data_IF_839386662728
#
_entry.id   IF_839386662728
#
_cell.length_a   1.000
_cell.length_b   1.000
_cell.length_c   1.000
_cell.angle_alpha   90.00
_cell.angle_beta   90.00
_cell.angle_gamma   90.00
#
_symmetry.space_group_name_H-M   'P 1'
#
loop_
_entity.id
_entity.type
_entity.pdbx_description
1 polymer ?
#
# COMPACT_ATOMS: atom_id res chain seq x y z
N UNK A 1 8.10 11.49 4.36
CA UNK A 1 8.36 12.12 3.19
C UNK A 1 9.00 11.20 2.72
N UNK A 2 10.24 10.80 2.88
CA UNK A 2 11.15 9.57 2.37
C UNK A 2 10.50 8.30 1.64
N UNK A 3 9.73 7.92 3.25
CA UNK A 3 8.87 6.58 2.93
C UNK A 3 7.66 6.38 2.37
N UNK A 4 6.76 7.56 2.23
CA UNK A 4 6.06 8.00 1.55
C UNK A 4 6.20 8.22 0.10
N UNK A 5 7.43 8.53 -0.32
CA UNK A 5 8.39 8.25 -1.80
C UNK A 5 8.13 6.96 -2.33
N UNK A 6 9.07 6.68 -1.35
CA UNK A 6 9.75 4.73 -1.71
C UNK A 6 8.63 4.33 -1.91
N UNK A 7 7.23 4.05 -0.90
CA UNK A 7 5.93 3.67 -0.89
C UNK A 7 5.57 3.90 -2.46
N UNK A 8 4.87 5.04 -2.83
CA UNK A 8 4.64 4.95 -4.06
C UNK A 8 5.16 4.71 -5.28
N UNK A 9 6.85 4.95 -5.16
CA UNK A 9 7.63 4.44 -6.51
C UNK A 9 7.85 3.12 -6.61
N UNK A 10 7.89 2.55 -5.04
CA UNK A 10 7.91 1.02 -5.48
C UNK A 10 6.36 0.43 -5.70
N UNK A 11 5.64 0.80 -5.11
CA UNK A 11 4.53 0.25 -5.93
C UNK A 11 3.84 0.57 -7.25
N UNK A 12 4.15 2.00 -7.59
CA UNK A 12 3.81 2.46 -8.92
C UNK A 12 4.77 1.20 -9.96
N UNK A 13 6.21 1.26 -9.76
CA UNK A 13 6.76 0.50 -10.24
C UNK A 13 6.62 -0.88 -10.37
N UNK A 14 6.13 -1.73 -9.54
CA UNK A 14 5.59 -2.71 -8.90
C UNK A 14 4.57 -3.30 -10.41
N UNK A 15 3.96 -2.17 -10.46
CA UNK A 15 2.07 -2.45 -11.40
C UNK A 15 3.34 -2.64 -12.82
N UNK A 16 4.38 -2.33 -13.01
CA UNK A 16 4.59 -2.34 -14.53
C UNK A 16 5.30 -4.17 -14.54
N UNK A 17 5.97 -4.24 -13.03
CA UNK A 17 6.61 -5.24 -13.42
C UNK A 17 6.09 -6.57 -12.96
N UNK A 18 5.26 -6.76 -12.46
CA UNK A 18 4.05 -8.14 -11.50
C UNK A 18 2.83 -7.69 -12.24
N UNK A 19 2.00 -8.73 -12.11
CA UNK A 19 0.84 -8.68 -12.21
C UNK A 19 -0.22 -7.56 -11.35
N UNK A 20 -1.29 -7.43 -11.67
CA UNK A 20 -1.99 -6.14 -10.96
C UNK A 20 -1.95 -6.89 -9.54
N UNK A 21 -2.84 -8.42 -9.33
CA UNK A 21 -3.22 -8.93 -8.13
C UNK A 21 -2.13 -9.09 -7.41
N UNK A 22 -0.99 -9.31 -8.20
CA UNK A 22 0.35 -9.78 -7.19
C UNK A 22 0.77 -8.55 -6.75
N UNK A 23 1.01 -7.31 -7.21
CA UNK A 23 1.07 -6.18 -6.87
C UNK A 23 0.56 -5.62 -5.57
N UNK A 24 -1.29 -5.65 -5.82
CA UNK A 24 -2.19 -5.58 -4.77
C UNK A 24 -1.76 -6.64 -3.56
N UNK A 25 -1.24 -7.47 -4.02
CA UNK A 25 -1.94 -8.48 -2.53
C UNK A 25 -0.15 -8.07 -2.17
N UNK A 26 0.85 -8.13 -2.23
CA UNK A 26 2.03 -7.88 -1.78
C UNK A 26 2.42 -6.24 -0.64
N UNK A 27 1.80 -5.62 -1.40
CA UNK A 27 1.47 -3.82 -1.18
C UNK A 27 0.31 -3.95 0.15
N UNK A 28 -0.70 -5.01 0.14
CA UNK A 28 -1.85 -4.90 0.57
C UNK A 28 -1.37 -5.61 1.89
N UNK A 29 -0.34 -6.85 2.38
CA UNK A 29 0.58 -7.30 3.44
C UNK A 29 1.14 -6.25 4.77
N UNK A 30 0.93 -4.75 4.22
CA UNK A 30 1.20 -4.40 5.58
C UNK A 30 1.49 -4.75 6.98
N UNK A 31 0.08 -4.99 7.53
CA UNK A 31 -0.36 -5.44 8.84
C UNK A 31 0.66 -6.88 9.02
N UNK A 32 1.16 -7.52 8.36
CA UNK A 32 2.01 -8.85 8.62
C UNK A 32 3.38 -7.93 8.90
N UNK A 33 3.63 -6.58 8.55
CA UNK A 33 5.09 -6.25 8.46
C UNK A 33 5.13 -5.24 8.94
N UNK A 34 4.24 -4.76 10.18
CA UNK A 34 3.77 -4.25 11.68
C UNK A 34 4.36 -5.24 12.67
N UNK A 35 3.92 -6.16 12.29
CA UNK A 35 3.34 -7.50 13.45
C UNK A 35 5.19 -7.43 13.61
N UNK A 36 5.58 -8.24 12.22
CA UNK A 36 7.32 -8.31 12.15
C UNK A 36 7.93 -7.04 12.86
N UNK A 37 7.74 -6.32 12.84
CA UNK A 37 8.34 -5.16 13.40
C UNK A 37 8.00 -4.33 14.47
N UNK A 38 7.51 -5.18 15.38
CA UNK A 38 6.73 -4.88 16.89
C UNK A 38 7.79 -5.04 17.63
N UNK A 39 8.67 -6.20 17.58
CA UNK A 39 10.02 -6.28 18.60
C UNK A 39 10.81 -5.54 18.67
N UNK A 40 11.15 -4.68 17.35
CA UNK A 40 12.34 -4.22 17.29
C UNK A 40 11.77 -2.41 17.35
N UNK A 41 10.22 -2.13 17.81
CA UNK A 41 10.00 -1.05 18.12
C UNK A 41 9.29 -1.20 19.66
N UNK A 42 9.87 -2.14 20.40
CA UNK A 42 9.46 -2.66 21.65
C UNK A 42 7.90 -2.83 22.13
N UNK A 43 6.94 -3.33 21.04
CA UNK A 43 6.05 -3.46 21.24
C UNK A 43 5.65 -5.21 21.07
N UNK A 44 4.91 -5.58 22.58
CA UNK A 44 4.50 -6.95 22.34
C UNK A 44 3.47 -7.73 20.94
N UNK A 45 4.31 -8.98 21.05
CA UNK A 45 3.77 -9.41 20.28
C UNK A 45 2.94 -10.80 21.05
N UNK A 46 1.61 -11.19 20.55
CA UNK A 46 0.74 -11.90 21.01
C UNK A 46 0.85 -13.26 20.03
N UNK A 47 0.12 -14.34 20.79
CA UNK A 47 0.06 -15.81 19.88
C UNK A 47 -0.47 -15.43 18.84
N UNK A 48 -1.50 -14.68 18.68
CA UNK A 48 -2.31 -14.48 17.64
C UNK A 48 -1.91 -13.67 16.54
N UNK A 49 -1.06 -12.94 16.58
CA UNK A 49 -0.13 -11.74 16.00
C UNK A 49 0.84 -13.13 14.73
N UNK A 50 1.72 -14.02 15.48
CA UNK A 50 2.49 -15.17 15.42
C UNK A 50 1.27 -16.18 13.95
N UNK A 51 0.12 -16.66 14.41
CA UNK A 51 -0.52 -17.30 13.89
C UNK A 51 -0.50 -16.00 12.33
N UNK A 52 -1.49 -15.27 12.63
CA UNK A 52 -1.90 -14.84 11.59
C UNK A 52 -0.86 -14.05 9.93
N UNK A 53 1.04 -14.23 10.89
CA UNK A 53 1.96 -13.64 10.41
C UNK A 53 2.29 -15.14 9.63
N UNK A 54 2.52 -16.45 9.88
CA UNK A 54 2.91 -17.75 9.61
C UNK A 54 1.28 -17.96 8.15
N UNK A 55 0.27 -17.49 8.46
CA UNK A 55 -0.13 -17.73 7.53
C UNK A 55 -0.39 -17.44 6.43
N UNK A 56 0.14 -15.56 6.75
CA UNK A 56 0.64 -14.92 5.18
C UNK A 56 1.40 -15.15 4.78
N UNK A 57 2.49 -15.31 5.84
CA UNK A 57 3.52 -15.95 4.81
C UNK A 57 3.90 -17.24 4.05
N UNK A 58 2.68 -18.12 4.55
CA UNK A 58 2.72 -19.25 3.69
C UNK A 58 2.06 -19.13 2.36
N UNK A 59 1.03 -18.00 2.35
CA UNK A 59 0.26 -17.41 1.02
C UNK A 59 1.09 -16.90 0.25
N UNK A 60 1.76 -15.96 0.75
CA UNK A 60 2.92 -15.38 0.10
C UNK A 60 3.83 -16.36 -0.77
N UNK A 61 4.00 -17.38 0.03
CA UNK A 61 5.18 -18.28 -0.58
C UNK A 61 4.23 -19.27 -1.41
N UNK A 62 3.01 -19.35 -1.15
CA UNK A 62 2.49 -20.35 -2.53
C UNK A 62 2.28 -19.34 -3.42
N UNK A 63 1.73 -17.82 -3.60
CA UNK A 63 1.69 -17.02 -4.83
C UNK A 63 2.88 -16.82 -5.33
N UNK A 64 3.95 -17.47 -5.14
CA UNK A 64 5.07 -17.23 -5.72
C UNK A 64 5.60 -18.42 -6.55
N UNK A 65 4.76 -19.41 -6.51
CA UNK A 65 4.20 -20.60 -7.57
C UNK A 65 3.90 -20.30 -8.85
N UNK A 66 3.94 -19.23 -9.29
CA UNK A 66 3.00 -18.34 -10.42
C UNK A 66 4.03 -17.37 -11.31
N UNK A 67 5.09 -17.35 -10.22
CA UNK A 67 6.36 -16.83 -11.58
C UNK A 67 7.04 -17.22 -12.34
N UNK A 68 6.92 -16.42 -13.62
CA UNK A 68 7.48 -17.36 -14.43
C UNK A 68 6.46 -18.05 -15.40
N UNK A 69 5.57 -18.26 -14.90
CA UNK A 69 4.06 -18.49 -15.67
C UNK A 69 4.03 -17.92 -16.05
N UNK A 70 4.02 -17.55 -17.64
CA UNK A 70 3.17 -16.40 -18.49
C UNK A 70 4.02 -15.51 -19.09
N UNK A 71 4.98 -15.17 -17.72
CA UNK A 71 5.93 -14.02 -18.10
C UNK A 71 5.67 -12.64 -17.65
N UNK A 72 4.34 -12.38 -17.06
CA UNK A 72 3.37 -11.26 -16.27
C UNK A 72 4.20 -10.94 -15.13
N UNK A 73 4.46 -12.25 -14.09
CA UNK A 73 4.58 -12.40 -12.37
C UNK A 73 6.07 -12.53 -12.59
N UNK A 74 6.33 -11.22 -12.17
CA UNK A 74 7.90 -11.62 -11.44
C UNK A 74 8.27 -11.44 -10.21
N UNK A 75 9.47 -11.67 -9.39
CA UNK A 75 9.96 -11.83 -8.25
C UNK A 75 10.69 -10.22 -7.94
N UNK A 76 11.04 -9.68 -9.34
CA UNK A 76 11.49 -8.23 -8.76
C UNK A 76 10.44 -7.43 -8.63
N UNK A 77 9.04 -7.66 -9.25
CA UNK A 77 8.00 -6.58 -8.66
C UNK A 77 7.63 -7.13 -7.92
N UNK A 78 7.40 -7.93 -7.22
CA UNK A 78 6.55 -8.56 -6.14
C UNK A 78 7.68 -8.19 -4.97
N UNK A 79 8.68 -7.95 -4.88
CA UNK A 79 9.66 -7.55 -4.01
C UNK A 79 9.93 -6.04 -4.07
N UNK A 80 9.50 -5.29 -5.15
CA UNK A 80 8.97 -3.99 -4.50
C UNK A 80 7.93 -3.20 -4.15
N UNK A 81 6.72 -4.35 -4.90
CA UNK A 81 5.27 -3.93 -3.53
C UNK A 81 5.80 -4.45 -2.92
N UNK A 82 6.68 -5.57 -2.16
CA UNK A 82 6.53 -6.16 -0.60
C UNK A 82 7.67 -4.72 0.00
N UNK A 83 8.46 -4.28 -0.63
CA UNK A 83 9.23 -2.89 -0.07
C UNK A 83 8.15 -1.95 -0.39
N UNK A 84 6.95 -1.72 -1.20
CA UNK A 84 5.57 -0.83 -0.60
C UNK A 84 5.54 -0.69 0.45
N UNK A 85 4.63 -1.96 1.09
CA UNK A 85 4.16 -2.32 2.17
C UNK A 85 4.87 -2.21 2.89
N UNK A 86 6.46 -2.13 3.01
CA UNK A 86 7.28 -1.75 4.56
C UNK A 86 7.66 -0.67 4.41
N UNK A 87 7.90 0.26 3.57
CA UNK A 87 7.67 1.75 3.81
C UNK A 87 6.35 2.57 3.77
N UNK A 88 5.29 2.04 3.85
CA UNK A 88 4.16 2.68 4.21
C UNK A 88 4.10 2.16 6.13
N UNK A 89 4.29 1.05 6.26
CA UNK A 89 4.52 0.88 7.23
C UNK A 89 5.64 1.75 8.24
N UNK A 90 6.67 2.16 8.07
CA UNK A 90 7.49 3.31 8.37
C UNK A 90 6.74 4.84 8.28
N UNK A 91 6.02 4.84 7.47
CA UNK A 91 5.26 6.25 7.11
C UNK A 91 4.17 6.03 7.78
N UNK A 92 3.12 5.05 8.31
CA UNK A 92 2.63 5.11 9.17
C UNK A 92 2.94 5.21 11.18
N UNK A 93 3.79 4.69 11.26
CA UNK A 93 4.38 4.79 12.68
C UNK A 93 5.15 6.41 12.74
N UNK A 94 5.63 6.69 11.83
CA UNK A 94 6.35 8.12 11.81
C UNK A 94 5.06 9.15 11.70
N UNK A 95 3.84 8.69 11.15
CA UNK A 95 2.45 9.39 11.18
C UNK A 95 1.57 9.50 12.46
N UNK A 96 1.93 8.40 13.21
CA UNK A 96 1.51 8.32 14.76
C UNK A 96 1.89 9.11 15.59
N UNK A 97 3.53 9.11 15.82
CA UNK A 97 3.91 10.13 16.75
C UNK A 97 3.72 11.43 16.18
N UNK A 98 3.63 11.90 15.16
CA UNK A 98 3.48 13.20 14.37
C UNK A 98 1.74 13.64 14.68
N UNK A 99 1.06 12.73 15.08
CA UNK A 99 -0.60 13.13 15.06
C UNK A 99 -1.07 12.60 16.32
N UNK A 100 -0.37 11.50 16.78
CA UNK A 100 -1.18 11.13 17.81
C UNK A 100 -0.50 11.89 19.28
N UNK A 101 0.71 11.61 19.42
CA UNK A 101 2.11 12.05 20.45
C UNK A 101 2.39 13.22 20.62
N UNK A 102 2.36 14.11 19.28
CA UNK A 102 2.65 15.31 18.88
C UNK A 102 1.46 16.27 18.76
N UNK A 103 0.38 15.66 18.68
CA UNK A 103 -0.76 16.48 18.03
C UNK A 103 -0.84 17.43 16.90
N UNK A 104 -0.21 17.06 16.39
CA UNK A 104 0.33 17.73 14.57
C UNK A 104 -1.50 17.91 14.29
N UNK A 105 -1.61 18.98 13.68
CA UNK A 105 -3.16 19.17 13.16
C UNK A 105 -2.78 18.21 11.63
N UNK A 106 -4.07 17.54 11.25
CA UNK A 106 -3.86 16.81 9.73
C UNK A 106 -3.45 17.43 8.42
N UNK A 107 -3.85 19.10 8.78
CA UNK A 107 -3.56 19.54 7.24
C UNK A 107 -1.71 20.15 7.17
N UNK A 108 -1.29 20.34 8.13
CA UNK A 108 0.08 20.83 8.38
C UNK A 108 1.14 19.81 8.39
N UNK A 109 0.35 18.45 8.74
CA UNK A 109 1.26 17.63 8.39
C UNK A 109 1.25 16.71 6.56
N UNK A 110 -0.25 16.72 6.34
CA UNK A 110 0.07 15.94 5.24
C UNK A 110 0.49 16.73 3.96
N UNK A 111 0.11 18.03 4.07
CA UNK A 111 0.72 18.74 2.65
C UNK A 111 2.05 19.12 2.48
N UNK A 112 3.01 18.66 3.35
CA UNK A 112 4.19 19.24 3.56
C UNK A 112 4.62 17.54 3.56
N UNK A 113 4.08 17.20 3.86
CA UNK A 113 4.74 15.53 3.73
C UNK A 113 4.62 14.52 2.43
N UNK A 114 3.00 15.36 1.95
CA UNK A 114 2.84 14.70 0.27
C UNK A 114 3.29 15.53 -0.80
N UNK A 115 3.75 16.20 -0.27
CA UNK A 115 4.55 17.93 -1.37
C UNK A 115 6.23 17.56 -1.57
N UNK A 116 6.52 16.83 -0.38
CA UNK A 116 8.14 16.77 -0.44
C UNK A 116 7.91 15.19 -1.12
N UNK A 117 7.29 14.36 -0.96
CA UNK A 117 6.97 13.16 -1.31
C UNK A 117 7.17 13.06 -2.82
N UNK A 118 6.13 14.10 -3.17
CA UNK A 118 5.88 14.86 -4.70
C UNK A 118 7.41 14.71 -5.92
N UNK A 119 8.12 15.97 -4.64
CA UNK A 119 9.40 15.99 -5.12
C UNK A 119 10.58 14.59 -5.05
N UNK A 120 11.02 14.18 -4.14
CA UNK A 120 10.95 12.94 -3.99
C UNK A 120 11.05 12.17 -5.63
N UNK A 121 9.86 12.19 -5.76
CA UNK A 121 9.14 11.36 -6.34
C UNK A 121 9.73 11.81 -8.15
N UNK A 122 9.34 13.21 -8.34
CA UNK A 122 9.68 13.89 -9.54
C UNK A 122 11.60 14.03 -9.73
N UNK A 123 12.03 13.90 -8.61
CA UNK A 123 13.86 13.56 -8.93
C UNK A 123 14.19 12.19 -9.00
N UNK A 124 13.03 11.28 -8.77
CA UNK A 124 13.24 9.60 -8.94
C UNK A 124 13.45 9.83 -10.46
N UNK A 125 12.34 10.51 -11.26
CA UNK A 125 11.75 10.06 -12.41
C UNK A 125 12.71 10.92 -13.62
N UNK A 126 13.56 11.80 -13.27
CA UNK A 126 14.64 12.63 -14.13
C UNK A 126 15.49 11.44 -13.62
N UNK A 127 16.32 11.00 -12.78
CA UNK A 127 17.34 10.13 -12.25
C UNK A 127 17.21 8.79 -13.12
N UNK A 128 15.76 8.24 -12.76
CA UNK A 128 16.05 6.48 -12.96
C UNK A 128 15.03 6.35 -14.38
N UNK A 129 14.07 7.43 -14.92
CA UNK A 129 13.57 7.09 -15.73
C UNK A 129 13.60 8.27 -17.01
N UNK A 130 14.42 9.30 -16.82
CA UNK A 130 14.75 9.95 -17.45
C UNK A 130 14.26 11.06 -18.05
N UNK A 131 13.54 11.40 -17.04
CA UNK A 131 12.51 12.60 -17.70
C UNK A 131 13.07 13.88 -17.30
N UNK A 132 12.69 14.54 -18.25
CA UNK A 132 13.16 16.02 -18.90
C UNK A 132 12.01 17.62 -18.21
N UNK A 133 12.79 18.42 -17.72
CA UNK A 133 12.04 19.22 -17.64
C UNK A 133 11.83 20.51 -18.81
N UNK A 134 12.41 20.05 -20.25
CA UNK A 134 12.12 20.90 -20.85
C UNK A 134 11.47 20.14 -22.74
N UNK A 135 11.57 18.67 -22.05
CA UNK A 135 10.82 17.97 -23.16
C UNK A 135 9.26 18.02 -23.37
N UNK A 136 9.48 18.01 -25.23
CA UNK A 136 8.15 18.45 -25.69
C UNK A 136 6.93 17.16 -26.23
N UNK A 137 7.47 16.30 -25.44
CA UNK A 137 6.56 15.17 -25.60
C UNK A 137 6.00 15.14 -23.51
N UNK A 138 4.58 15.31 -23.95
CA UNK A 138 4.54 15.26 -22.29
C UNK A 138 4.16 13.98 -21.70
N UNK A 139 4.46 12.98 -22.15
CA UNK A 139 5.06 11.61 -21.41
C UNK A 139 6.17 11.02 -20.31
N UNK A 140 7.73 12.23 -20.93
CA UNK A 140 8.53 12.19 -20.48
C UNK A 140 8.88 13.43 -19.72
N UNK A 141 8.16 14.20 -19.96
CA UNK A 141 8.15 15.71 -19.05
C UNK A 141 7.54 16.00 -17.86
N UNK A 142 8.53 16.51 -16.96
CA UNK A 142 8.20 16.10 -14.94
C UNK A 142 7.21 17.31 -15.78
N UNK A 143 6.74 18.26 -15.56
CA UNK A 143 5.58 19.00 -15.97
C UNK A 143 4.55 18.60 -17.18
N UNK A 144 4.70 17.33 -17.74
CA UNK A 144 3.47 17.12 -19.08
C UNK A 144 2.02 16.99 -18.32
N UNK A 145 2.16 16.57 -16.86
CA UNK A 145 0.62 16.41 -16.58
C UNK A 145 0.11 17.86 -16.50
N UNK A 146 0.68 19.18 -16.60
CA UNK A 146 0.23 20.29 -16.77
C UNK A 146 -0.82 20.40 -18.50
N UNK A 147 -0.50 19.51 -19.14
CA UNK A 147 -1.28 19.21 -20.88
C UNK A 147 -2.61 18.99 -20.36
N UNK A 148 -3.50 19.80 -20.71
CA UNK A 148 -5.38 19.57 -20.78
C UNK A 148 -4.95 18.41 -21.22
N UNK A 149 -4.59 17.10 -21.85
CA UNK A 149 -4.91 15.77 -21.86
C UNK A 149 -5.06 15.24 -20.38
N UNK A 150 -4.32 15.15 -19.78
CA UNK A 150 -3.79 15.00 -18.25
C UNK A 150 -4.64 15.43 -17.32
N UNK A 151 -5.15 16.59 -17.72
CA UNK A 151 -5.99 17.42 -16.44
C UNK A 151 -7.21 15.86 -16.36
N UNK A 152 -8.11 15.25 -16.89
CA UNK A 152 -8.93 14.78 -16.50
C UNK A 152 -8.50 13.44 -15.59
N UNK A 153 -7.77 13.27 -15.74
CA UNK A 153 -6.71 12.02 -14.91
C UNK A 153 -6.30 12.67 -13.64
N UNK A 154 -5.58 13.71 -13.42
CA UNK A 154 -4.69 14.17 -12.50
C UNK A 154 -6.21 15.03 -11.28
N UNK A 155 -7.30 15.60 -11.78
CA UNK A 155 -8.62 15.46 -11.03
C UNK A 155 -9.04 14.05 -10.58
N UNK A 156 -8.88 13.13 -11.36
CA UNK A 156 -9.38 11.94 -11.28
C UNK A 156 -8.65 10.96 -9.55
N UNK A 157 -7.19 11.21 -9.81
CA UNK A 157 -6.03 10.66 -9.03
C UNK A 157 -6.24 11.76 -7.43
N UNK A 158 -6.40 12.94 -8.11
CA UNK A 158 -5.90 13.98 -6.76
C UNK A 158 -7.29 13.83 -5.93
N UNK A 159 -8.70 14.04 -6.61
CA UNK A 159 -9.57 14.12 -5.55
C UNK A 159 -10.19 12.54 -5.67
N UNK A 160 -10.20 11.79 -5.75
CA UNK A 160 -10.37 10.23 -5.91
C UNK A 160 -9.67 9.49 -5.14
N UNK A 161 -8.77 8.53 -5.55
CA UNK A 161 -7.93 7.97 -4.40
C UNK A 161 -6.84 8.92 -3.41
N UNK A 162 -6.58 10.22 -3.72
CA UNK A 162 -6.24 11.18 -2.93
C UNK A 162 -6.79 11.66 -1.89
N UNK A 163 -7.92 12.37 -2.24
CA UNK A 163 -8.79 13.33 -1.09
C UNK A 163 -9.93 12.44 -0.73
N UNK A 164 -10.85 11.30 -1.33
CA UNK A 164 -12.08 11.33 -0.66
C UNK A 164 -11.27 9.68 -0.25
N UNK A 165 -9.78 9.25 -1.04
CA UNK A 165 -9.26 7.77 -0.54
C UNK A 165 -8.54 8.04 0.98
N UNK A 166 -7.52 8.51 0.91
CA UNK A 166 -6.29 8.60 2.05
C UNK A 166 -7.31 9.58 2.91
N UNK A 167 -7.40 10.89 2.55
CA UNK A 167 -8.20 11.54 3.42
C UNK A 167 -9.21 11.70 3.80
N UNK A 168 -10.32 10.82 2.84
CA UNK A 168 -11.86 10.36 3.57
C UNK A 168 -11.76 9.52 4.19
N UNK A 169 -10.59 8.03 3.82
CA UNK A 169 -10.83 7.18 5.13
C UNK A 169 -10.32 7.49 6.54
N UNK A 170 -9.70 8.96 6.80
CA UNK A 170 -8.91 9.55 8.10
C UNK A 170 -10.39 10.24 8.58
N UNK A 171 -11.37 10.64 7.37
CA UNK A 171 -11.86 11.49 8.32
C UNK A 171 -13.13 10.65 9.03
N UNK A 172 -13.48 9.41 8.17
CA UNK A 172 -14.05 8.09 8.58
C UNK A 172 -14.34 7.38 9.76
N UNK A 173 -12.67 7.48 10.55
CA UNK A 173 -11.84 7.14 11.76
C UNK A 173 -12.95 7.65 12.78
N UNK A 174 -13.53 9.26 12.60
CA UNK A 174 -14.17 9.26 14.03
C UNK A 174 -15.34 8.43 13.60
N UNK A 175 -15.85 7.81 12.88
CA UNK A 175 -17.44 7.04 13.27
C UNK A 175 -17.12 5.48 13.17
N UNK A 176 -16.21 4.62 12.07
CA UNK A 176 -15.98 3.69 12.49
C UNK A 176 -14.41 3.17 12.59
N UNK A 177 -14.23 2.13 13.55
CA UNK A 177 -13.06 1.66 14.10
C UNK A 177 -12.00 1.65 13.04
N UNK A 178 -11.18 1.84 13.50
CA UNK A 178 -9.69 1.16 13.37
C UNK A 178 -9.62 -0.44 12.42
N UNK A 179 -9.70 -1.21 12.95
CA UNK A 179 -10.03 -2.22 12.88
C UNK A 179 -11.35 -2.63 11.14
N UNK A 180 -12.20 -2.55 11.35
CA UNK A 180 -13.00 -2.13 10.31
C UNK A 180 -12.63 -1.73 9.03
N UNK A 181 -12.06 -0.43 9.12
CA UNK A 181 -11.46 0.46 8.15
C UNK A 181 -10.12 -0.41 7.80
N UNK A 182 -9.00 -1.31 8.29
CA UNK A 182 -8.00 -1.88 8.00
C UNK A 182 -8.65 -3.13 7.26
N UNK A 183 -9.75 -3.70 7.58
CA UNK A 183 -10.34 -5.36 6.94
C UNK A 183 -10.78 -4.83 5.46
N UNK A 184 -11.52 -3.67 5.58
CA UNK A 184 -12.03 -2.95 4.27
C UNK A 184 -11.07 -2.64 3.51
N UNK A 185 -9.32 -2.26 3.63
CA UNK A 185 -8.83 -2.05 2.78
C UNK A 185 -7.87 -3.39 2.67
N UNK A 186 -8.09 -4.42 2.83
CA UNK A 186 -7.41 -5.65 2.60
C UNK A 186 -8.54 -6.25 1.34
N UNK A 187 -9.53 -5.82 1.03
CA UNK A 187 -10.26 -6.12 -0.15
C UNK A 187 -9.86 -5.49 -1.19
N UNK A 188 -8.47 -4.60 -1.13
CA UNK A 188 -8.49 -3.82 -2.24
C UNK A 188 -7.77 -5.05 -3.61
N UNK A 189 -7.04 -6.03 -2.97
CA UNK A 189 -6.78 -6.84 -4.11
C UNK A 189 -7.99 -7.64 -5.16
N UNK A 190 -8.68 -7.96 -3.81
CA UNK A 190 -9.85 -8.66 -4.58
C UNK A 190 -10.76 -7.70 -5.76
N UNK A 191 -11.21 -6.35 -5.46
CA UNK A 191 -12.09 -5.23 -6.05
C UNK A 191 -10.87 -4.94 -7.01
N UNK A 192 -9.99 -4.25 -6.87
CA UNK A 192 -8.73 -4.14 -7.84
C UNK A 192 -8.85 -4.63 -9.32
N UNK A 193 -8.94 -6.19 -8.84
CA UNK A 193 -7.95 -7.64 -9.44
C UNK A 193 -9.78 -7.63 -10.35
N UNK A 194 -10.89 -7.13 -9.94
CA UNK A 194 -12.26 -7.39 -10.45
C UNK A 194 -12.35 -6.25 -11.63
N UNK A 195 -11.86 -4.99 -10.99
CA UNK A 195 -11.69 -4.11 -11.78
C UNK A 195 -11.02 -3.69 -12.94
N UNK A 196 -9.45 -4.72 -12.69
CA UNK A 196 -8.71 -4.78 -13.41
C UNK A 196 -9.37 -5.47 -14.57
N UNK A 197 -9.63 -7.11 -13.99
CA UNK A 197 -10.33 -7.69 -15.52
C UNK A 197 -11.62 -7.22 -16.31
N UNK A 198 -12.45 -6.69 -15.89
CA UNK A 198 -13.67 -5.74 -16.10
C UNK A 198 -13.03 -4.67 -17.41
N UNK A 199 -12.22 -4.28 -16.78
CA UNK A 199 -11.54 -3.68 -18.00
C UNK A 199 -10.41 -3.87 -19.34
N UNK A 200 -10.05 -4.49 -18.67
CA UNK A 200 -8.56 -5.14 -19.66
C UNK A 200 -9.18 -6.61 -20.23
N UNK A 201 -10.08 -6.99 -19.45
CA UNK A 201 -10.68 -8.38 -20.82
C UNK A 201 -9.66 -9.29 -19.76
N UNK A 202 -8.51 -9.32 -19.37
CA UNK A 202 -7.51 -10.18 -19.28
C UNK A 202 -6.81 -9.94 -18.24
N UNK A 203 -7.05 -10.97 -17.01
CA UNK A 203 -6.63 -11.70 -15.74
C UNK A 203 -5.76 -12.60 -15.82
N UNK A 204 -4.67 -12.86 -15.70
CA UNK A 204 -4.21 -14.44 -15.50
C UNK A 204 -3.63 -14.19 -14.38
N UNK A 205 -4.93 -14.70 -13.07
CA UNK A 205 -4.80 -15.52 -12.23
C UNK A 205 -4.10 -16.67 -12.21
N UNK A 206 -2.78 -17.05 -12.07
CA UNK A 206 -2.39 -18.40 -11.64
C UNK A 206 -3.33 -19.38 -10.72
N UNK A 207 -3.18 -20.48 -10.58
CA UNK A 207 -3.53 -21.19 -9.66
C UNK A 207 -3.30 -21.05 -8.28
N UNK A 208 -1.64 -20.77 -8.38
CA UNK A 208 -0.79 -20.54 -6.96
C UNK A 208 -1.09 -19.65 -6.29
N UNK A 209 -1.65 -18.07 -6.76
CA UNK A 209 -1.89 -17.00 -6.74
C UNK A 209 -4.03 -17.10 -6.12
N UNK A 210 -4.49 -18.03 -6.53
CA UNK A 210 -5.89 -18.35 -6.20
C UNK A 210 -5.83 -18.72 -5.17
N UNK A 211 -4.76 -19.85 -4.35
CA UNK A 211 -4.74 -20.32 -3.27
C UNK A 211 -3.83 -19.71 -2.32
N UNK A 212 -2.91 -18.80 -2.79
CA UNK A 212 -2.00 -18.10 -1.93
C UNK A 212 -2.76 -16.46 -1.74
N UNK A 213 -3.17 -15.83 -2.38
CA UNK A 213 -3.91 -14.64 -2.36
C UNK A 213 -4.78 -14.60 -0.60
N UNK A 214 -5.81 -15.74 -0.76
CA UNK A 214 -6.73 -15.76 0.13
C UNK A 214 -6.22 -16.27 1.83
N UNK A 215 -4.97 -17.12 1.33
CA UNK A 215 -4.05 -16.89 2.65
C UNK A 215 -3.69 -16.10 2.90
N UNK A 216 -3.17 -15.09 2.08
CA UNK A 216 -2.45 -13.63 2.82
C UNK A 216 -3.24 -12.61 3.11
N UNK A 217 -4.26 -12.59 2.82
CA UNK A 217 -5.37 -11.89 2.93
C UNK A 217 -6.14 -12.50 4.45
N UNK A 218 -6.34 -14.02 4.51
CA UNK A 218 -6.80 -14.23 5.50
C UNK A 218 -5.48 -14.19 6.60
N UNK A 219 -4.55 -14.01 6.96
CA UNK A 219 -3.32 -13.76 7.91
C UNK A 219 -3.38 -12.27 8.05
N UNK A 220 -3.67 -11.71 7.37
CA UNK A 220 -3.87 -10.16 7.53
C UNK A 220 -4.60 -9.62 8.57
N UNK A 221 -6.25 -10.36 8.11
CA UNK A 221 -7.04 -10.24 8.66
C UNK A 221 -6.74 -11.09 10.03
N UNK A 222 -6.17 -12.21 10.31
CA UNK A 222 -6.18 -12.52 11.95
C UNK A 222 -5.34 -11.49 12.41
N UNK A 223 -4.16 -10.90 12.06
CA UNK A 223 -3.30 -10.04 12.90
C UNK A 223 -4.21 -8.39 13.02
N UNK A 224 -4.71 -7.71 12.69
CA UNK A 224 -5.62 -7.22 12.50
C UNK A 224 -6.73 -7.10 13.49
N UNK A 225 -7.49 -8.16 13.67
CA UNK A 225 -8.32 -8.86 14.62
C UNK A 225 -7.80 -8.74 15.96
N UNK A 226 -6.60 -9.51 15.78
CA UNK A 226 -5.72 -9.17 17.31
C UNK A 226 -5.35 -7.90 18.01
N UNK A 227 -5.18 -7.72 16.98
CA UNK A 227 -4.58 -5.77 17.66
C UNK A 227 -5.90 -5.45 18.07
N UNK A 228 -6.87 -5.31 17.23
CA UNK A 228 -8.37 -4.98 17.75
C UNK A 228 -9.19 -5.25 19.32
N UNK A 229 -8.22 -6.62 19.34
CA UNK A 229 -8.29 -7.59 20.91
C UNK A 229 -7.57 -6.65 21.76
N UNK A 230 -6.39 -6.47 21.18
CA UNK A 230 -5.48 -5.43 21.99
C UNK A 230 -6.25 -4.30 23.04
N UNK A 231 -6.47 -3.61 22.14
CA UNK A 231 -7.05 -2.38 21.89
C UNK A 231 -8.34 -2.01 23.26
N UNK A 232 -8.52 -3.31 22.97
CA UNK A 232 -10.19 -3.53 24.05
C UNK A 232 -9.85 -3.80 25.38
N UNK A 233 -8.97 -4.72 25.18
CA UNK A 233 -8.18 -4.99 26.88
C UNK A 233 -7.60 -3.77 27.72
N UNK A 234 -7.34 -2.88 26.76
CA UNK A 234 -6.30 -2.09 27.33
C UNK A 234 -7.55 -1.18 27.55
N UNK A 235 -8.60 -0.82 26.67
CA UNK A 235 -9.26 0.15 27.55
C UNK A 235 -10.66 -0.25 28.40
N UNK A 236 -10.52 -1.56 28.43
CA UNK A 236 -11.33 -2.08 30.01
C UNK A 236 -11.04 -2.17 31.03
N UNK A 237 -9.29 -1.93 31.25
CA UNK A 237 -8.49 -1.85 32.71
C UNK A 237 -8.39 -0.20 32.58
N UNK A 238 -8.27 0.73 32.12
CA UNK A 238 -7.95 2.22 32.37
C UNK A 238 -9.94 2.42 32.66
#
# INVERSE_FOLDING_TARGET
SVFLAIHFGAWVWSLDHTSLVHSLLFVSIHPLVLVLLMPAIGLAVRRGHVTGVMVGIVGALLSLGDVGVGGEVTILGDAAAFLGAVTVVGYLLAGRHLRSERRMPIFVYAFPVTFAAGVWLALAAISQEGASMVDVVPEISLLGWADAVWLPWIVYLSLGPGLCGHTGINAVLRWVTPITVSITHLFEPVVGGIIGWLWTGETTLGIWTVLGGPLMLAGAIMVILEEGRGDRDGNAVS
#
